data_IF_141709764416
#
_entry.id   IF_141709764416
#
_cell.length_a   1.000
_cell.length_b   1.000
_cell.length_c   1.000
_cell.angle_alpha   90.00
_cell.angle_beta   90.00
_cell.angle_gamma   90.00
#
_symmetry.space_group_name_H-M   'P 1'
#
loop_
_entity.id
_entity.type
_entity.pdbx_description
1 polymer ?
#
# COMPACT_ATOMS: atom_id res chain seq x y z
N UNK A 1 -5.02 31.74 -23.94
CA UNK A 1 -4.62 31.63 -24.90
C UNK A 1 -3.45 30.29 -24.98
N UNK A 2 -2.92 30.31 -23.67
CA UNK A 2 -2.05 28.56 -23.45
C UNK A 2 -2.36 27.66 -23.69
N UNK A 3 -3.89 27.11 -23.47
CA UNK A 3 -4.58 25.96 -23.35
C UNK A 3 -4.94 25.89 -24.71
N UNK A 4 -5.35 26.77 -25.43
CA UNK A 4 -5.72 26.54 -26.51
C UNK A 4 -4.64 26.34 -28.15
N UNK A 5 -3.08 26.79 -27.23
CA UNK A 5 -2.02 26.50 -28.34
C UNK A 5 -1.76 25.00 -27.73
N UNK A 6 -1.32 24.59 -26.69
CA UNK A 6 -1.71 23.50 -26.22
C UNK A 6 -2.87 21.97 -27.08
N UNK A 7 -3.62 22.51 -27.07
CA UNK A 7 -4.59 22.16 -27.70
C UNK A 7 -4.13 21.78 -28.90
N UNK A 8 -3.80 22.69 -29.79
CA UNK A 8 -3.88 23.02 -31.02
C UNK A 8 -2.41 21.84 -31.51
N UNK A 9 -1.68 21.99 -30.46
CA UNK A 9 -0.21 21.06 -30.33
C UNK A 9 -0.71 19.33 -30.61
N UNK A 10 -1.81 19.56 -29.45
CA UNK A 10 -2.09 17.98 -29.13
C UNK A 10 -2.74 17.60 -30.86
N UNK A 11 -3.90 18.15 -30.99
CA UNK A 11 -4.65 17.73 -32.75
C UNK A 11 -3.44 17.76 -33.54
N UNK A 12 -2.54 18.45 -33.78
CA UNK A 12 -1.41 18.38 -34.60
C UNK A 12 -0.23 16.86 -34.52
N UNK A 13 -0.12 16.94 -33.56
CA UNK A 13 0.56 15.41 -33.24
C UNK A 13 0.00 14.19 -33.39
N UNK A 14 -1.45 14.04 -33.07
CA UNK A 14 -2.50 12.90 -33.92
C UNK A 14 -2.27 12.91 -35.11
N UNK A 15 -2.79 14.36 -35.66
CA UNK A 15 -2.55 14.23 -37.37
C UNK A 15 -1.93 13.49 -37.83
N UNK A 16 -0.38 14.02 -37.01
CA UNK A 16 0.85 13.45 -37.91
C UNK A 16 0.83 11.77 -37.78
N UNK A 17 0.74 11.32 -36.69
CA UNK A 17 0.49 9.93 -36.55
C UNK A 17 -0.69 9.65 -37.76
N UNK A 18 -1.31 9.83 -37.52
CA UNK A 18 -2.65 9.47 -38.40
C UNK A 18 -2.41 9.21 -40.00
N UNK A 19 -1.36 10.54 -40.50
CA UNK A 19 -0.75 10.36 -41.81
C UNK A 19 0.66 9.70 -41.77
N UNK A 20 1.31 9.52 -40.76
CA UNK A 20 2.14 8.38 -40.66
C UNK A 20 1.80 7.35 -40.68
N UNK A 21 0.11 6.31 -40.42
CA UNK A 21 0.15 5.54 -40.56
C UNK A 21 -0.52 5.14 -41.51
N UNK A 22 -1.28 6.07 -42.55
CA UNK A 22 -1.96 5.88 -43.68
C UNK A 22 -0.79 5.92 -44.78
N UNK A 23 0.51 6.11 -44.76
CA UNK A 23 1.93 5.89 -45.13
C UNK A 23 2.61 4.99 -45.11
N UNK A 24 2.53 3.99 -44.07
CA UNK A 24 3.05 3.16 -43.79
C UNK A 24 2.03 1.91 -42.48
N UNK A 25 1.36 1.50 -42.98
CA UNK A 25 0.34 0.79 -42.53
C UNK A 25 0.88 -0.71 -42.30
N UNK A 26 0.43 -0.74 -40.80
CA UNK A 26 1.63 -2.35 -40.15
C UNK A 26 2.69 -2.49 -40.42
N UNK A 27 3.57 -1.31 -40.52
CA UNK A 27 5.16 -1.79 -40.94
C UNK A 27 6.13 -1.51 -39.60
N UNK A 28 7.50 -2.37 -39.56
CA UNK A 28 8.18 -1.94 -38.69
C UNK A 28 8.62 -0.10 -38.78
N UNK A 29 8.41 0.17 -39.67
CA UNK A 29 8.80 1.39 -40.10
C UNK A 29 7.88 2.62 -39.27
N UNK A 30 6.83 2.18 -39.42
CA UNK A 30 5.58 3.00 -38.47
C UNK A 30 6.10 3.27 -37.45
N UNK A 31 6.08 2.10 -36.40
CA UNK A 31 6.29 1.70 -34.96
C UNK A 31 7.92 1.99 -34.92
N UNK A 32 8.83 2.54 -35.34
CA UNK A 32 9.73 3.47 -35.25
C UNK A 32 9.79 4.77 -35.24
N UNK A 33 9.29 5.32 -36.42
CA UNK A 33 9.07 6.71 -36.33
C UNK A 33 7.55 7.09 -35.74
N UNK A 34 6.85 6.44 -35.59
CA UNK A 34 5.59 6.39 -34.16
C UNK A 34 5.93 6.80 -33.00
N UNK A 35 7.27 6.27 -32.38
CA UNK A 35 7.66 6.13 -31.12
C UNK A 35 7.97 7.63 -30.80
N UNK A 36 8.88 8.05 -30.94
CA UNK A 36 8.88 9.93 -30.58
C UNK A 36 7.77 10.14 -30.35
N UNK A 37 6.73 10.80 -31.45
CA UNK A 37 4.98 11.28 -31.31
C UNK A 37 4.84 10.84 -30.39
N UNK A 38 4.30 9.11 -30.22
CA UNK A 38 3.77 8.52 -29.19
C UNK A 38 3.67 9.10 -27.44
N UNK A 39 5.92 9.37 -27.46
CA UNK A 39 6.35 10.04 -26.37
C UNK A 39 5.73 10.67 -25.96
N UNK A 40 5.64 12.14 -27.01
CA UNK A 40 5.32 13.46 -26.42
C UNK A 40 3.88 13.39 -26.59
N UNK A 41 3.47 12.82 -26.85
CA UNK A 41 1.35 12.53 -26.60
C UNK A 41 1.10 12.12 -25.37
N UNK A 42 1.81 10.86 -24.57
CA UNK A 42 2.13 10.72 -23.32
C UNK A 42 2.69 11.81 -22.29
N UNK A 43 3.54 12.39 -22.93
CA UNK A 43 3.84 13.73 -21.85
C UNK A 43 2.72 14.87 -21.82
N UNK A 44 2.39 15.04 -23.00
CA UNK A 44 0.87 16.42 -23.20
C UNK A 44 -0.25 15.57 -21.94
N UNK A 45 -0.29 14.19 -22.67
CA UNK A 45 -1.80 13.44 -22.01
C UNK A 45 -1.70 13.71 -19.94
N UNK A 46 0.07 13.43 -20.01
CA UNK A 46 -0.09 13.30 -18.22
C UNK A 46 0.33 14.67 -17.67
N UNK A 47 0.43 15.81 -18.66
CA UNK A 47 0.63 17.06 -18.22
C UNK A 47 -1.01 17.41 -17.80
N UNK A 48 -1.85 17.42 -18.91
CA UNK A 48 -2.90 17.61 -18.99
C UNK A 48 -4.20 16.85 -17.98
N UNK A 49 -3.80 15.89 -17.38
CA UNK A 49 -4.46 15.00 -16.75
C UNK A 49 -4.18 15.76 -14.72
N UNK A 50 -2.84 15.75 -14.49
CA UNK A 50 -2.03 16.91 -13.75
C UNK A 50 -2.66 18.36 -13.47
N UNK A 51 -2.87 18.84 -14.83
CA UNK A 51 -3.70 19.95 -14.45
C UNK A 51 -4.73 19.91 -14.27
N UNK A 52 -5.76 18.91 -15.15
CA UNK A 52 -7.11 18.93 -14.45
C UNK A 52 -7.32 18.31 -13.04
N UNK A 53 -6.15 17.39 -12.69
CA UNK A 53 -6.16 16.94 -11.07
C UNK A 53 -5.92 18.25 -10.27
N UNK A 54 -5.02 19.42 -10.81
CA UNK A 54 -5.15 20.71 -10.09
C UNK A 54 -6.42 21.39 -10.05
N UNK A 55 -6.92 21.58 -11.18
CA UNK A 55 -8.31 22.04 -11.03
C UNK A 55 -9.37 22.12 -10.35
N UNK A 56 -9.31 20.49 -10.13
CA UNK A 56 -10.17 19.58 -9.66
C UNK A 56 -10.30 19.75 -7.63
N UNK A 57 -8.95 20.60 -7.34
CA UNK A 57 -8.84 20.79 -6.01
C UNK A 57 -9.77 21.98 -5.36
N UNK A 58 -9.99 20.96 -4.00
CA UNK A 58 -11.10 21.78 -3.17
C UNK A 58 -9.89 22.94 -2.19
N UNK A 59 -10.32 23.34 -1.97
CA UNK A 59 -9.94 24.77 -0.80
C UNK A 59 -9.41 23.58 0.32
N UNK A 60 -8.12 23.79 0.53
CA UNK A 60 -7.57 22.75 1.70
C UNK A 60 -6.59 21.77 0.89
N UNK A 61 -6.82 21.27 -0.24
CA UNK A 61 -6.69 19.85 -0.80
C UNK A 61 -5.44 20.98 -1.35
N UNK A 62 -3.93 19.92 -1.28
CA UNK A 62 -2.96 19.88 -2.03
C UNK A 62 -2.66 18.78 -3.60
N UNK A 63 -2.13 19.54 -4.37
CA UNK A 63 -1.93 18.85 -5.42
C UNK A 63 -0.67 17.72 -4.72
N UNK A 64 -0.72 16.18 -4.77
CA UNK A 64 0.14 15.57 -4.79
C UNK A 64 0.12 14.46 -5.87
N UNK A 65 1.50 14.12 -5.80
CA UNK A 65 1.63 13.14 -7.26
C UNK A 65 1.31 11.86 -6.84
N UNK A 66 0.14 11.21 -7.37
CA UNK A 66 -0.92 10.30 -7.28
C UNK A 66 0.01 9.10 -7.05
N UNK A 67 0.69 8.55 -7.84
CA UNK A 67 1.38 7.39 -8.08
C UNK A 67 1.64 6.39 -7.34
N UNK A 68 2.63 7.11 -6.21
CA UNK A 68 3.16 6.68 -4.78
C UNK A 68 2.12 6.39 -3.89
N UNK A 69 1.29 7.14 -3.56
CA UNK A 69 0.02 6.99 -3.04
C UNK A 69 -0.76 5.80 -3.49
N UNK A 70 -1.11 5.61 -4.81
CA UNK A 70 -1.80 4.74 -5.36
C UNK A 70 -1.50 3.60 -5.25
N UNK A 71 0.49 3.06 -4.84
CA UNK A 71 0.94 1.84 -5.37
C UNK A 71 1.13 1.59 -3.36
N UNK A 72 0.69 2.50 -2.41
CA UNK A 72 1.08 2.51 -1.37
C UNK A 72 -0.60 2.25 -0.24
N UNK A 73 -1.55 3.03 -1.24
CA UNK A 73 -3.17 2.79 -0.51
C UNK A 73 -4.21 2.55 -1.53
N UNK A 74 -3.73 2.15 -2.79
CA UNK A 74 -4.58 1.75 -3.68
C UNK A 74 -5.08 0.26 -3.59
N UNK A 75 -5.84 0.00 -4.82
CA UNK A 75 -6.59 -1.23 -4.62
C UNK A 75 -5.60 -2.41 -4.78
N UNK A 76 -4.46 -2.27 -5.64
CA UNK A 76 -3.21 -2.96 -5.65
C UNK A 76 -2.46 -3.32 -4.31
N UNK A 77 -2.11 -2.44 -3.69
CA UNK A 77 -1.62 -2.31 -2.46
C UNK A 77 -2.86 -2.89 -1.44
N UNK A 78 -3.96 -2.92 -1.38
CA UNK A 78 -4.95 -3.13 -0.54
C UNK A 78 -4.87 -5.21 -1.07
N UNK A 79 -4.82 -5.50 -2.23
CA UNK A 79 -4.74 -7.18 -2.51
C UNK A 79 -3.65 -7.46 -2.05
N UNK A 80 -2.42 -7.07 -2.31
CA UNK A 80 -0.98 -6.98 -1.77
C UNK A 80 -0.92 -7.62 -0.11
N UNK A 81 -1.57 -6.84 0.77
CA UNK A 81 -1.74 -6.37 2.44
C UNK A 81 -2.73 -7.84 2.98
N UNK A 82 -4.30 -7.81 1.88
CA UNK A 82 -4.48 -9.68 2.15
C UNK A 82 -3.62 -10.41 2.06
N UNK A 83 -2.99 -11.13 1.07
CA UNK A 83 -1.97 -11.90 1.23
C UNK A 83 -1.17 -12.08 2.20
N UNK A 84 -0.13 -10.54 2.32
CA UNK A 84 1.03 -10.14 3.34
C UNK A 84 -0.03 -10.73 4.89
N UNK A 85 -1.12 -10.16 4.79
CA UNK A 85 -1.93 -10.71 6.67
C UNK A 85 -2.28 -12.05 6.76
N UNK A 86 -2.71 -12.47 5.58
CA UNK A 86 -2.90 -14.16 5.51
C UNK A 86 -1.84 -14.86 5.40
N UNK A 87 -0.68 -14.69 5.21
CA UNK A 87 0.90 -15.48 5.53
C UNK A 87 0.88 -15.18 6.88
N UNK A 88 1.06 -13.52 7.31
CA UNK A 88 1.01 -13.46 8.71
C UNK A 88 0.43 -14.25 9.56
N UNK A 89 -0.63 -14.02 9.80
CA UNK A 89 -1.79 -15.02 10.57
C UNK A 89 -1.70 -16.55 10.28
N UNK A 90 -0.92 -16.87 9.41
CA UNK A 90 -0.39 -18.70 9.82
C UNK A 90 0.99 -18.57 10.17
N UNK A 91 1.81 -17.77 9.94
CA UNK A 91 3.17 -17.97 10.87
C UNK A 91 2.56 -17.52 12.25
N UNK A 92 1.93 -16.76 12.30
CA UNK A 92 1.96 -16.67 13.98
C UNK A 92 0.59 -17.62 14.26
N UNK A 93 -0.01 -18.36 13.83
CA UNK A 93 -0.67 -19.72 13.71
C UNK A 93 0.45 -20.68 14.12
N UNK A 94 0.99 -20.90 13.46
CA UNK A 94 2.03 -21.99 13.10
C UNK A 94 3.22 -22.20 14.61
N UNK A 95 3.32 -20.97 14.89
CA UNK A 95 4.50 -20.44 15.60
C UNK A 95 4.01 -20.75 17.06
N UNK A 96 2.80 -20.00 17.62
CA UNK A 96 2.28 -19.77 18.44
C UNK A 96 1.78 -21.97 19.11
N UNK A 97 1.08 -22.56 17.96
CA UNK A 97 0.65 -23.38 18.43
C UNK A 97 1.78 -24.86 18.08
N UNK A 98 2.91 -24.43 17.05
CA UNK A 98 3.85 -25.36 17.71
C UNK A 98 4.55 -25.25 19.26
N UNK A 99 4.77 -24.00 19.81
CA UNK A 99 5.05 -23.89 21.09
C UNK A 99 4.25 -24.43 22.56
N UNK A 100 3.20 -24.65 21.95
CA UNK A 100 2.17 -25.43 23.09
C UNK A 100 1.56 -25.96 22.77
N UNK A 101 1.80 -27.18 21.84
CA UNK A 101 1.58 -28.48 21.30
C UNK A 101 3.13 -28.91 22.43
N UNK A 102 4.54 -28.42 22.22
CA UNK A 102 5.26 -29.15 22.35
C UNK A 102 5.43 -29.11 24.43
N UNK A 103 4.80 -27.80 24.64
CA UNK A 103 4.86 -28.07 26.43
C UNK A 103 3.53 -29.10 26.58
N UNK A 104 2.31 -29.74 26.14
CA UNK A 104 1.82 -30.77 26.31
C UNK A 104 2.77 -31.82 26.01
N UNK A 105 2.73 -32.28 24.79
CA UNK A 105 3.74 -33.62 24.58
C UNK A 105 4.51 -33.91 25.68
N UNK A 106 5.46 -32.36 25.95
CA UNK A 106 6.38 -32.82 27.02
C UNK A 106 5.54 -32.98 28.63
N UNK A 107 4.66 -32.55 28.74
CA UNK A 107 4.27 -32.84 29.86
C UNK A 107 4.31 -31.63 30.72
N UNK A 108 5.08 -30.62 30.35
CA UNK A 108 5.46 -29.58 31.35
C UNK A 108 4.11 -28.58 31.56
N UNK A 109 2.98 -28.93 30.67
CA UNK A 109 1.80 -28.19 31.01
C UNK A 109 0.99 -28.40 32.69
N UNK A 110 1.37 -29.93 32.84
CA UNK A 110 1.07 -30.18 34.13
C UNK A 110 1.63 -29.95 34.89
N UNK A 111 3.18 -29.54 34.79
CA UNK A 111 3.70 -28.47 36.04
C UNK A 111 3.22 -27.47 36.41
N UNK A 112 3.40 -26.53 34.82
CA UNK A 112 2.72 -25.33 34.84
C UNK A 112 1.20 -25.39 35.40
N UNK A 113 0.55 -25.75 35.46
CA UNK A 113 -0.87 -25.61 36.53
C UNK A 113 -0.99 -25.58 37.79
N UNK A 114 0.16 -26.43 37.80
CA UNK A 114 0.48 -27.03 39.76
C UNK A 114 1.44 -25.75 40.16
N UNK A 115 1.99 -24.85 39.30
CA UNK A 115 2.77 -23.76 39.92
C UNK A 115 2.46 -22.55 40.66
N UNK A 116 2.40 -22.34 41.38
CA UNK A 116 2.23 -20.88 42.13
C UNK A 116 2.16 -19.54 41.40
N UNK A 117 3.52 -19.61 40.08
CA UNK A 117 3.75 -18.72 39.50
C UNK A 117 3.35 -19.07 37.76
N UNK A 118 2.02 -19.64 37.81
CA UNK A 118 1.51 -19.75 36.80
C UNK A 118 1.59 -18.16 36.26
N UNK A 119 0.63 -17.30 36.88
CA UNK A 119 0.07 -16.43 36.37
C UNK A 119 1.16 -15.56 36.00
N UNK A 120 2.29 -16.03 36.19
CA UNK A 120 3.75 -15.20 35.62
C UNK A 120 4.07 -15.44 34.29
N UNK A 121 3.78 -16.83 34.31
CA UNK A 121 4.36 -17.91 32.76
C UNK A 121 3.20 -16.72 31.74
N UNK A 122 1.91 -16.98 31.82
CA UNK A 122 0.96 -16.93 30.94
C UNK A 122 1.45 -15.35 30.41
N UNK A 123 1.77 -14.10 31.69
CA UNK A 123 2.06 -12.86 31.28
C UNK A 123 3.25 -12.82 30.01
N UNK A 124 4.12 -13.61 30.28
CA UNK A 124 5.64 -13.46 29.41
C UNK A 124 5.38 -14.31 28.41
N UNK A 125 4.41 -15.15 27.93
CA UNK A 125 3.79 -15.90 26.96
C UNK A 125 3.09 -14.61 26.13
N UNK A 126 2.23 -13.90 26.77
CA UNK A 126 1.43 -12.65 25.89
C UNK A 126 2.44 -11.73 25.54
N UNK A 127 3.42 -11.60 26.64
CA UNK A 127 4.19 -10.35 25.58
C UNK A 127 5.27 -10.85 24.91
N UNK A 128 5.62 -12.06 24.74
CA UNK A 128 6.90 -12.72 23.82
C UNK A 128 5.65 -12.52 22.18
N UNK A 129 4.33 -13.35 22.68
CA UNK A 129 3.61 -13.14 21.38
C UNK A 129 3.30 -12.09 20.88
N UNK A 130 3.01 -11.18 21.54
CA UNK A 130 2.45 -9.54 21.31
C UNK A 130 4.02 -8.73 20.74
N UNK A 131 5.03 -9.34 21.27
CA UNK A 131 6.49 -8.97 20.75
C UNK A 131 6.81 -9.49 18.86
N UNK A 132 6.42 -10.99 19.21
CA UNK A 132 6.74 -11.49 17.79
C UNK A 132 5.89 -10.89 17.03
N UNK A 133 4.41 -10.60 17.52
CA UNK A 133 3.28 -9.82 16.10
C UNK A 133 3.20 -8.49 15.75
N UNK A 134 4.11 -7.70 16.44
CA UNK A 134 4.67 -6.85 16.10
C UNK A 134 6.26 -6.47 15.43
N UNK A 135 6.91 -7.49 15.77
CA UNK A 135 8.32 -7.30 14.67
C UNK A 135 7.65 -7.79 13.19
N UNK A 136 6.80 -9.26 13.42
CA UNK A 136 6.42 -9.60 11.97
C UNK A 136 5.79 -8.59 11.24
N UNK A 137 4.62 -7.47 12.22
CA UNK A 137 3.54 -6.65 10.86
C UNK A 137 4.53 -5.33 10.78
N UNK A 138 5.99 -5.23 11.30
CA UNK A 138 6.67 -4.14 10.82
C UNK A 138 7.54 -4.32 10.19
N UNK A 139 7.89 -6.16 10.06
CA UNK A 139 8.85 -6.53 9.17
C UNK A 139 8.20 -7.16 7.39
N UNK A 140 7.29 -7.04 7.64
CA UNK A 140 6.48 -7.03 6.42
C UNK A 140 5.81 -5.78 5.82
N UNK A 141 5.76 -4.45 6.59
CA UNK A 141 4.79 -3.60 6.02
C UNK A 141 6.00 -2.31 5.73
N UNK A 142 7.31 -2.21 6.99
CA UNK A 142 8.52 -1.33 6.39
C UNK A 142 8.92 -1.82 5.29
N UNK A 143 9.38 -2.60 4.44
CA UNK A 143 10.49 -2.71 3.61
C UNK A 143 9.18 -1.74 2.04
N UNK A 144 7.95 -2.41 1.64
CA UNK A 144 7.13 -2.11 1.36
C UNK A 144 7.17 -0.33 1.76
N UNK A 145 6.76 -0.06 2.66
CA UNK A 145 7.03 1.99 2.68
C UNK A 145 8.31 2.67 2.06
N UNK A 146 9.41 1.47 2.56
CA UNK A 146 10.89 2.13 2.33
C UNK A 146 10.80 2.21 0.97
N UNK A 147 10.70 1.09 0.40
CA UNK A 147 10.69 1.12 -1.40
C UNK A 147 9.91 1.75 -2.04
N UNK A 148 8.66 2.41 -1.39
CA UNK A 148 7.67 3.63 -2.21
C UNK A 148 8.12 5.06 -2.01
N UNK A 149 8.65 5.04 -0.94
CA UNK A 149 9.81 5.83 -0.80
C UNK A 149 11.43 6.36 -1.06
N UNK A 150 11.47 5.22 -1.48
CA UNK A 150 13.08 5.29 -2.30
C UNK A 150 12.59 5.61 -3.57
N UNK A 151 11.73 4.75 -4.60
CA UNK A 151 11.21 4.91 -5.55
C UNK A 151 10.36 6.24 -6.39
N UNK A 152 9.43 6.71 -5.36
CA UNK A 152 9.53 8.31 -5.53
C UNK A 152 8.99 9.44 -4.76
N UNK A 153 10.28 9.39 -4.09
CA UNK A 153 10.42 10.44 -2.98
C UNK A 153 9.91 10.39 -1.59
N UNK A 154 10.18 11.61 -0.74
CA UNK A 154 9.45 11.46 0.35
C UNK A 154 7.58 11.66 0.34
N UNK A 155 6.92 10.94 0.83
CA UNK A 155 4.99 11.19 0.83
C UNK A 155 5.24 12.31 1.41
N UNK A 156 4.57 13.26 0.96
CA UNK A 156 3.68 14.15 2.01
C UNK A 156 3.06 13.68 3.33
N UNK A 157 3.35 12.82 4.38
CA UNK A 157 2.39 12.53 5.32
C UNK A 157 1.26 13.38 6.21
N UNK A 158 1.98 14.27 6.24
CA UNK A 158 1.00 15.89 6.63
C UNK A 158 -0.22 16.14 5.87
N UNK A 159 -0.20 15.85 4.68
CA UNK A 159 -1.21 16.27 3.62
C UNK A 159 -2.78 15.31 3.81
N UNK A 160 -3.45 16.48 3.58
CA UNK A 160 -5.31 15.90 3.22
C UNK A 160 -5.27 14.57 2.58
N UNK A 161 -5.78 13.93 3.41
CA UNK A 161 -6.12 12.30 2.73
C UNK A 161 -7.00 12.79 1.75
N UNK A 162 -8.39 13.03 1.54
CA UNK A 162 -9.09 13.45 0.85
C UNK A 162 -8.30 14.32 -0.67
N UNK A 163 -6.60 14.68 -0.47
CA UNK A 163 -5.92 15.21 -1.42
C UNK A 163 -5.81 13.95 -2.54
N UNK A 164 -5.63 12.77 -1.97
CA UNK A 164 -5.31 11.77 -2.56
C UNK A 164 -6.36 10.96 -2.94
N UNK A 165 -6.43 10.37 -4.54
CA UNK A 165 -7.71 10.05 -5.89
C UNK A 165 -8.23 8.78 -5.10
N UNK A 166 -7.81 7.85 -4.18
CA UNK A 166 -7.81 6.12 -3.81
C UNK A 166 -8.45 6.44 -2.32
N UNK A 167 -8.17 7.94 -1.87
CA UNK A 167 -9.09 8.64 -0.35
C UNK A 167 -9.57 9.65 -0.20
N UNK A 168 -10.06 10.02 -1.62
CA UNK A 168 -11.52 11.08 -1.91
C UNK A 168 -12.69 10.90 -0.89
N UNK A 169 -12.99 9.54 -0.40
CA UNK A 169 -14.28 9.87 0.36
C UNK A 169 -14.23 9.98 1.98
N UNK A 170 -12.69 10.04 2.38
CA UNK A 170 -12.34 10.49 4.00
C UNK A 170 -12.87 11.62 4.10
N UNK A 171 -13.56 12.02 4.95
CA UNK A 171 -13.76 13.29 5.61
C UNK A 171 -12.40 14.22 5.44
N UNK A 172 -12.73 16.12 5.61
CA UNK A 172 -11.82 16.58 5.37
C UNK A 172 -10.44 16.54 6.99
N UNK A 173 -11.16 16.02 7.60
CA UNK A 173 -9.97 16.19 9.06
C UNK A 173 -9.17 14.64 9.12
N UNK A 174 -8.58 13.91 8.12
CA UNK A 174 -7.63 12.71 7.81
C UNK A 174 -6.59 13.10 7.44
N UNK A 175 -5.41 12.77 7.66
CA UNK A 175 -4.31 13.41 7.09
C UNK A 175 -3.58 11.85 6.56
N UNK A 176 -2.62 11.88 5.48
CA UNK A 176 -2.54 10.50 4.72
C UNK A 176 -1.86 9.98 6.08
N UNK A 177 -0.73 10.41 7.28
CA UNK A 177 -0.26 9.76 7.72
C UNK A 177 -1.23 8.94 8.60
N UNK A 178 -2.09 9.93 9.04
CA UNK A 178 -3.18 9.27 9.78
C UNK A 178 -3.86 8.15 9.28
N UNK A 179 -4.06 8.39 8.24
CA UNK A 179 -4.75 7.08 7.25
C UNK A 179 -3.90 5.55 7.52
N UNK A 180 -2.18 6.15 7.31
CA UNK A 180 -1.07 4.68 7.58
C UNK A 180 -0.93 4.55 8.69
N UNK A 181 -1.25 5.22 9.62
CA UNK A 181 -1.24 4.51 10.90
C UNK A 181 -2.04 3.83 11.37
N UNK A 182 -3.63 3.88 11.15
CA UNK A 182 -4.81 3.44 11.20
C UNK A 182 -4.57 2.47 10.41
N UNK A 183 -4.11 1.91 9.35
CA UNK A 183 -4.19 0.89 8.63
C UNK A 183 -3.18 0.15 9.73
N UNK A 184 -1.98 0.72 9.70
CA UNK A 184 -1.19 -0.04 10.73
C UNK A 184 -1.47 -0.81 12.04
N UNK A 185 -2.45 -0.06 12.67
CA UNK A 185 -3.01 -0.36 14.14
C UNK A 185 -4.02 -1.41 13.73
N UNK A 186 -4.98 -1.30 12.28
CA UNK A 186 -6.05 -2.75 12.32
C UNK A 186 -4.95 -3.69 12.02
N UNK A 187 -4.32 -3.51 11.49
CA UNK A 187 -3.29 -4.66 11.24
C UNK A 187 -2.36 -5.15 12.57
N UNK A 188 -2.01 -4.61 13.24
CA UNK A 188 -1.75 -5.37 14.71
C UNK A 188 -2.55 -5.75 15.52
N UNK A 189 -4.47 -5.01 15.24
CA UNK A 189 -5.36 -5.66 16.12
C UNK A 189 -5.95 -7.05 15.69
N UNK A 190 -5.94 -7.10 13.97
CA UNK A 190 -6.54 -8.37 13.71
C UNK A 190 -4.97 -9.75 14.00
N UNK A 191 -3.48 -8.99 13.47
CA UNK A 191 -2.62 -10.23 14.18
C UNK A 191 -2.97 -10.63 15.67
N UNK A 192 -2.82 -9.48 16.53
CA UNK A 192 -3.04 -9.83 17.91
C UNK A 192 -4.55 -10.54 18.78
N UNK A 193 -5.77 -10.49 17.69
CA UNK A 193 -6.63 -10.96 17.78
C UNK A 193 -6.07 -12.14 17.60
N UNK A 194 -5.87 -12.34 16.06
CA UNK A 194 -5.56 -14.46 16.00
C UNK A 194 -4.51 -14.97 16.87
N UNK A 195 -3.16 -14.11 17.41
CA UNK A 195 -2.36 -15.26 18.33
C UNK A 195 -3.65 -15.31 19.50
N UNK A 196 -4.25 -14.23 20.46
CA UNK A 196 -5.56 -14.85 21.06
C UNK A 196 -6.03 -15.73 21.32
N UNK A 197 -6.71 -15.90 19.77
CA UNK A 197 -7.42 -16.55 19.36
C UNK A 197 -6.47 -18.08 19.41
N UNK A 198 -5.47 -18.50 19.03
CA UNK A 198 -4.79 -19.32 19.15
C UNK A 198 -4.25 -19.82 20.39
N UNK A 199 -3.51 -18.73 21.05
CA UNK A 199 -3.53 -19.05 22.78
C UNK A 199 -4.82 -19.44 23.03
N UNK A 200 -5.97 -19.37 22.98
CA UNK A 200 -7.16 -19.95 23.97
C UNK A 200 -8.14 -21.30 23.19
N UNK A 201 -7.42 -21.59 22.00
CA UNK A 201 -7.49 -22.97 21.61
C UNK A 201 -6.73 -23.97 21.62
N UNK A 202 -5.23 -23.44 21.87
CA UNK A 202 -4.30 -24.56 22.24
C UNK A 202 -4.02 -24.99 24.05
#
# INVERSE_FOLDING_TARGET
DYLASEQARFDELNEQLVELWRRYPDSVIFDREAEPIRNQLHAEDAFHLAQNQYRALRPGQVYLYQTGYQRLLGADALRQDVLELGGAFLAVALLLFGSFAGERESGVDALLTASPRRRSVVRWKCVIAGGYVLLLTLALWLPGLLTVQGAYGSLDMAAQANSVQCLSVLSDGWTVGGVVLALLAIRLLLLAASAAAVMLLS
#
